data_IF_227194629531
#
_entry.id   IF_227194629531
#
_cell.length_a   1.000
_cell.length_b   1.000
_cell.length_c   1.000
_cell.angle_alpha   90.00
_cell.angle_beta   90.00
_cell.angle_gamma   90.00
#
_symmetry.space_group_name_H-M   'P 1'
#
loop_
_entity.id
_entity.type
_entity.pdbx_description
1 polymer ?
#
# COMPACT_ATOMS: atom_id res chain seq x y z
N UNK A 1 -0.44 -26.05 3.93
CA UNK A 1 -1.05 -27.08 5.00
C UNK A 1 -2.22 -26.54 5.67
N UNK A 2 -2.93 -27.61 6.51
CA UNK A 2 -4.20 -26.95 7.08
C UNK A 2 -3.82 -27.77 8.61
N UNK A 3 -3.52 -28.87 8.68
CA UNK A 3 -2.54 -29.16 10.04
C UNK A 3 -1.49 -29.88 10.00
N UNK A 4 -0.69 -29.26 11.04
CA UNK A 4 0.66 -29.54 11.63
C UNK A 4 0.15 -30.85 12.13
N UNK A 5 0.88 -31.53 12.39
CA UNK A 5 0.87 -33.62 13.34
C UNK A 5 2.28 -33.39 13.71
N UNK A 6 3.15 -33.33 14.87
CA UNK A 6 4.35 -34.03 15.43
C UNK A 6 3.63 -34.78 16.95
N UNK A 7 4.71 -35.46 16.38
CA UNK A 7 4.15 -36.82 17.58
C UNK A 7 5.20 -37.08 18.52
N UNK A 8 6.57 -36.53 18.16
CA UNK A 8 7.68 -36.56 18.67
C UNK A 8 9.01 -35.53 18.38
N UNK A 9 9.12 -35.12 17.23
CA UNK A 9 10.03 -34.49 16.90
C UNK A 9 10.44 -33.32 17.33
N UNK A 10 9.71 -32.60 18.45
CA UNK A 10 9.83 -31.24 18.81
C UNK A 10 10.34 -31.73 20.46
N UNK A 11 10.73 -32.62 20.95
CA UNK A 11 11.09 -32.93 22.24
C UNK A 11 12.77 -33.33 22.02
N UNK A 12 13.06 -33.88 20.97
CA UNK A 12 14.18 -33.95 20.50
C UNK A 12 15.16 -32.49 20.13
N UNK A 13 14.47 -31.12 20.21
CA UNK A 13 14.96 -30.16 19.66
C UNK A 13 15.33 -29.08 21.24
N UNK A 14 16.96 -29.93 21.50
CA UNK A 14 17.13 -29.25 22.66
C UNK A 14 17.35 -28.24 22.50
N UNK A 15 18.26 -27.28 21.03
CA UNK A 15 19.08 -26.54 20.85
C UNK A 15 17.80 -25.02 20.87
N UNK A 16 18.03 -23.86 21.08
CA UNK A 16 17.25 -23.06 20.57
C UNK A 16 17.34 -22.74 19.15
N UNK A 17 18.46 -23.06 18.71
CA UNK A 17 18.35 -22.69 17.10
C UNK A 17 17.20 -23.47 16.13
N UNK A 18 17.64 -24.87 16.61
CA UNK A 18 16.75 -25.68 15.91
C UNK A 18 15.10 -25.69 16.37
N UNK A 19 14.41 -24.99 17.49
CA UNK A 19 13.73 -24.74 17.90
C UNK A 19 12.85 -23.40 16.57
N UNK A 20 14.10 -22.62 16.76
CA UNK A 20 14.16 -21.40 15.68
C UNK A 20 13.23 -22.01 14.20
N UNK A 21 14.12 -23.13 13.79
CA UNK A 21 14.30 -23.49 12.49
C UNK A 21 12.73 -24.07 12.37
N UNK A 22 12.69 -24.80 13.07
CA UNK A 22 11.01 -25.37 13.77
C UNK A 22 9.88 -24.33 13.05
N UNK A 23 9.92 -24.17 14.22
CA UNK A 23 8.84 -22.19 14.23
C UNK A 23 8.44 -22.16 12.52
N UNK A 24 9.88 -21.37 12.39
CA UNK A 24 10.36 -20.88 10.90
C UNK A 24 9.48 -21.63 9.53
N UNK A 25 10.13 -23.32 9.44
CA UNK A 25 8.86 -24.11 8.68
C UNK A 25 7.67 -24.00 8.93
N UNK A 26 7.17 -23.83 10.21
CA UNK A 26 5.54 -24.06 10.76
C UNK A 26 4.94 -23.13 10.13
N UNK A 27 5.38 -21.87 10.20
CA UNK A 27 5.19 -20.58 10.09
C UNK A 27 4.76 -20.14 8.62
N UNK A 28 6.08 -21.30 7.31
CA UNK A 28 6.07 -21.28 6.26
C UNK A 28 5.06 -21.54 5.51
N UNK A 29 4.36 -23.09 6.32
CA UNK A 29 3.43 -24.19 5.61
C UNK A 29 2.11 -24.24 6.13
N UNK A 30 2.29 -23.58 7.11
CA UNK A 30 0.96 -23.81 8.01
C UNK A 30 0.02 -22.39 7.33
N UNK A 31 -1.21 -22.73 7.23
CA UNK A 31 -1.98 -21.15 6.67
C UNK A 31 -2.45 -20.78 8.41
N UNK A 32 -2.89 -19.25 8.06
CA UNK A 32 -3.91 -18.90 8.81
C UNK A 32 -5.06 -19.43 9.47
N UNK A 33 -5.26 -19.63 10.73
CA UNK A 33 -6.27 -20.20 11.32
C UNK A 33 -6.23 -21.81 11.03
N UNK A 34 -4.94 -22.39 10.49
CA UNK A 34 -4.36 -23.42 10.73
C UNK A 34 -4.31 -24.10 12.11
N UNK A 35 -4.59 -25.90 12.18
CA UNK A 35 -3.90 -26.84 13.67
C UNK A 35 -2.86 -26.81 13.42
N UNK A 36 -2.38 -26.72 15.29
CA UNK A 36 -1.01 -27.57 15.31
C UNK A 36 -1.12 -28.46 16.08
N UNK A 37 -0.85 -29.72 15.94
CA UNK A 37 -1.33 -30.51 17.38
C UNK A 37 0.52 -31.24 17.96
N UNK A 38 0.81 -30.65 18.65
CA UNK A 38 2.43 -31.49 19.41
C UNK A 38 2.31 -32.63 20.31
N UNK A 39 2.94 -33.47 20.37
CA UNK A 39 3.21 -34.08 21.76
C UNK A 39 4.86 -34.24 22.17
N UNK A 40 4.71 -33.91 23.39
CA UNK A 40 5.94 -33.72 24.05
C UNK A 40 6.50 -34.43 24.80
N UNK A 41 7.34 -34.67 25.68
CA UNK A 41 7.49 -35.05 27.28
C UNK A 41 6.79 -34.00 27.96
N UNK A 42 6.04 -34.63 29.08
CA UNK A 42 5.69 -34.08 30.00
C UNK A 42 6.96 -33.07 30.89
N UNK A 43 6.98 -32.05 31.88
CA UNK A 43 7.91 -31.81 32.91
C UNK A 43 8.41 -33.08 33.55
N UNK A 44 7.82 -34.15 34.27
CA UNK A 44 8.05 -35.09 34.56
C UNK A 44 8.33 -36.21 33.94
N UNK A 45 8.51 -36.39 32.81
CA UNK A 45 9.07 -37.19 31.35
C UNK A 45 10.23 -37.66 31.87
N UNK A 46 11.16 -38.62 30.82
CA UNK A 46 12.05 -39.25 31.34
C UNK A 46 13.20 -37.38 30.41
N UNK A 47 14.15 -37.82 30.61
CA UNK A 47 15.13 -36.75 30.19
C UNK A 47 16.11 -37.05 29.06
N UNK A 48 15.63 -38.47 28.53
CA UNK A 48 16.42 -39.22 27.39
C UNK A 48 15.44 -40.34 26.44
N UNK A 49 15.16 -39.84 25.26
CA UNK A 49 14.52 -41.22 24.11
C UNK A 49 15.65 -41.83 23.82
N UNK A 50 15.96 -42.84 23.44
CA UNK A 50 16.73 -43.38 22.75
C UNK A 50 17.86 -43.50 23.26
N UNK A 51 18.51 -42.46 23.70
CA UNK A 51 20.02 -42.32 24.39
C UNK A 51 20.08 -41.06 24.16
N UNK A 52 19.12 -40.07 23.48
CA UNK A 52 19.07 -38.78 23.15
C UNK A 52 18.54 -38.22 23.96
N UNK A 53 19.52 -36.88 24.55
CA UNK A 53 18.58 -35.77 25.06
C UNK A 53 17.34 -35.55 24.71
N UNK A 54 16.48 -35.10 25.63
CA UNK A 54 15.08 -34.55 25.22
C UNK A 54 14.73 -32.73 25.87
N UNK A 55 14.38 -32.18 25.71
CA UNK A 55 13.54 -30.96 26.31
C UNK A 55 12.11 -31.92 26.50
N UNK A 56 12.13 -31.05 27.49
CA UNK A 56 10.23 -31.25 28.51
C UNK A 56 9.68 -30.07 28.29
N UNK A 57 8.23 -30.18 28.18
CA UNK A 57 7.44 -29.09 28.36
C UNK A 57 6.10 -29.13 29.07
N UNK A 58 5.83 -27.62 29.64
CA UNK A 58 4.16 -28.07 30.14
C UNK A 58 3.71 -27.29 28.88
N UNK A 59 2.00 -27.37 29.04
CA UNK A 59 1.58 -26.71 28.15
C UNK A 59 1.82 -25.38 27.89
N UNK A 60 1.92 -24.49 28.99
CA UNK A 60 2.29 -23.01 28.71
C UNK A 60 3.83 -22.91 28.52
N UNK A 61 5.03 -23.89 28.86
CA UNK A 61 6.57 -23.84 28.17
C UNK A 61 6.00 -23.91 26.73
N UNK A 62 5.29 -24.89 26.22
CA UNK A 62 5.58 -25.31 24.84
C UNK A 62 4.98 -23.89 24.06
N UNK A 63 3.29 -23.38 24.84
CA UNK A 63 3.08 -22.62 23.89
C UNK A 63 4.17 -21.55 23.94
N UNK A 64 4.87 -20.88 25.37
CA UNK A 64 6.23 -19.71 25.28
C UNK A 64 6.95 -20.01 24.12
N UNK A 65 7.44 -21.51 23.80
CA UNK A 65 8.19 -21.44 22.75
C UNK A 65 7.99 -21.60 21.52
N UNK A 66 6.36 -22.04 21.43
CA UNK A 66 6.10 -21.83 19.75
C UNK A 66 5.85 -20.13 19.33
N UNK A 67 5.38 -19.01 20.55
CA UNK A 67 5.06 -17.96 20.31
C UNK A 67 3.85 -17.60 20.15
N UNK A 68 3.70 -15.93 19.95
CA UNK A 68 2.31 -15.67 20.31
C UNK A 68 1.84 -15.70 18.73
N UNK A 69 1.63 -16.37 17.53
CA UNK A 69 1.59 -17.06 16.57
C UNK A 69 0.50 -18.14 16.25
N UNK A 70 0.78 -18.49 17.68
CA UNK A 70 0.12 -19.94 17.71
C UNK A 70 -0.59 -19.94 19.24
N UNK A 71 -2.07 -20.05 19.04
CA UNK A 71 -2.89 -19.77 20.05
C UNK A 71 -2.83 -21.69 20.89
N UNK A 72 -2.80 -21.37 22.36
CA UNK A 72 -3.13 -23.02 22.65
C UNK A 72 -4.48 -22.45 22.62
N UNK A 73 -5.02 -23.83 22.05
CA UNK A 73 -7.07 -24.45 21.90
C UNK A 73 -6.87 -25.58 23.09
N UNK A 74 -6.22 -26.64 23.50
CA UNK A 74 -6.22 -27.53 24.33
C UNK A 74 -4.97 -28.10 24.55
N UNK A 75 -4.78 -28.65 25.76
CA UNK A 75 -3.92 -29.62 26.28
C UNK A 75 -4.71 -30.79 26.90
N UNK A 76 -3.83 -31.91 26.76
CA UNK A 76 -4.14 -33.18 26.89
C UNK A 76 -3.08 -33.91 27.87
N UNK A 77 -2.67 -34.39 28.86
CA UNK A 77 -1.58 -35.27 29.91
C UNK A 77 -2.25 -36.60 29.17
N UNK A 78 -0.80 -37.57 28.53
CA UNK A 78 -1.19 -38.80 28.12
C UNK A 78 0.28 -39.55 28.70
N UNK A 79 -0.54 -40.48 29.32
CA UNK A 79 0.59 -41.97 29.83
C UNK A 79 0.80 -42.95 28.60
N UNK A 80 2.20 -42.37 27.70
CA UNK A 80 2.69 -43.70 27.09
C UNK A 80 3.45 -45.39 27.87
N UNK A 81 2.76 -46.38 27.91
CA UNK A 81 3.58 -47.57 28.05
C UNK A 81 4.17 -48.02 27.13
N UNK A 82 5.65 -48.01 27.24
CA UNK A 82 6.35 -48.91 26.24
C UNK A 82 6.13 -50.41 26.29
N UNK A 83 6.70 -50.73 25.54
CA UNK A 83 6.10 -52.43 25.24
C UNK A 83 7.02 -53.01 26.26
N UNK A 84 8.33 -52.24 26.80
CA UNK A 84 8.40 -52.87 28.38
C UNK A 84 8.19 -52.65 29.62
N UNK A 85 6.99 -51.53 30.00
CA UNK A 85 6.08 -51.74 30.48
C UNK A 85 6.50 -50.28 31.21
N UNK A 86 6.93 -49.49 31.03
CA UNK A 86 7.71 -48.20 31.44
C UNK A 86 6.50 -47.41 30.91
N UNK A 87 5.54 -46.18 32.25
CA UNK A 87 5.40 -45.51 32.08
C UNK A 87 5.89 -43.80 31.65
N UNK A 88 5.42 -43.28 30.32
CA UNK A 88 6.58 -42.28 29.63
C UNK A 88 5.27 -40.85 29.77
N UNK A 89 4.75 -40.07 30.68
CA UNK A 89 4.40 -38.97 29.97
C UNK A 89 4.26 -38.20 29.44
N UNK A 90 3.29 -37.93 28.38
CA UNK A 90 3.57 -37.09 27.67
C UNK A 90 2.63 -35.55 27.63
N UNK A 91 2.85 -34.81 26.96
CA UNK A 91 1.29 -33.38 27.13
C UNK A 91 1.34 -33.71 25.29
N UNK A 92 0.19 -33.56 25.17
CA UNK A 92 -0.58 -33.22 23.70
C UNK A 92 -1.23 -32.07 24.15
N UNK A 93 -0.80 -30.93 22.75
CA UNK A 93 -1.30 -29.34 22.91
C UNK A 93 -1.86 -29.26 21.31
N UNK A 94 -3.01 -29.08 21.38
CA UNK A 94 -3.42 -27.95 20.11
C UNK A 94 -2.94 -26.62 20.15
N UNK A 95 -2.85 -26.04 19.62
CA UNK A 95 -3.07 -24.91 18.71
C UNK A 95 -3.34 -23.72 17.50
N UNK A 96 -3.64 -23.42 17.60
CA UNK A 96 -4.66 -22.43 16.58
C UNK A 96 -2.79 -21.78 15.81
N UNK A 97 -3.23 -21.44 14.79
CA UNK A 97 -2.36 -20.41 13.94
C UNK A 97 -3.07 -18.91 14.53
N UNK A 98 -2.95 -17.72 15.04
CA UNK A 98 -3.26 -16.76 14.44
C UNK A 98 -2.28 -15.81 14.19
N UNK A 99 -2.53 -15.10 13.22
CA UNK A 99 -2.12 -14.28 12.50
C UNK A 99 -2.68 -12.57 12.94
N UNK A 100 -1.53 -12.09 13.76
CA UNK A 100 -2.05 -10.88 14.61
C UNK A 100 -2.49 -9.98 13.72
N UNK A 101 -3.67 -9.57 13.79
CA UNK A 101 -3.78 -7.99 12.56
C UNK A 101 -2.94 -7.27 12.53
N UNK A 102 -2.58 -6.42 11.81
CA UNK A 102 -2.16 -5.58 11.81
C UNK A 102 -2.45 -4.34 12.50
N UNK A 103 -1.95 -3.80 13.54
CA UNK A 103 -2.33 -2.24 14.59
C UNK A 103 -3.47 -1.40 13.47
N UNK A 104 -2.87 -1.22 12.12
CA UNK A 104 -3.52 -0.12 11.52
C UNK A 104 -4.48 -0.77 10.99
N UNK A 105 -5.79 -2.00 11.07
CA UNK A 105 -6.15 -2.79 11.04
C UNK A 105 -7.79 -3.06 11.78
N UNK A 106 -6.95 -3.04 13.00
CA UNK A 106 -7.33 -3.28 14.35
C UNK A 106 -8.49 -1.96 14.93
N UNK A 107 -9.95 -2.40 15.34
CA UNK A 107 -10.59 -0.93 15.57
C UNK A 107 -11.26 -0.08 14.43
N UNK A 108 -10.90 -0.81 12.96
CA UNK A 108 -11.05 0.60 12.15
C UNK A 108 -12.14 -0.13 11.76
N UNK A 109 -13.28 0.81 11.11
CA UNK A 109 -14.26 0.98 9.79
C UNK A 109 -14.24 1.41 9.19
N UNK A 110 -13.82 1.09 7.69
CA UNK A 110 -13.61 2.05 6.68
C UNK A 110 -15.15 2.54 5.92
N UNK A 111 -16.25 1.84 6.50
CA UNK A 111 -17.44 2.90 5.84
C UNK A 111 -18.02 3.44 6.70
N UNK A 112 -17.72 3.62 7.92
CA UNK A 112 -18.54 4.36 8.80
C UNK A 112 -17.59 6.28 8.64
N UNK A 113 -18.51 6.88 8.59
CA UNK A 113 -18.53 8.25 8.27
C UNK A 113 -17.56 9.06 9.61
N UNK A 114 -16.58 9.86 8.72
CA UNK A 114 -15.53 9.65 9.72
C UNK A 114 -15.52 11.42 10.11
N UNK A 115 -15.05 11.57 11.86
CA UNK A 115 -15.70 12.57 12.71
C UNK A 115 -14.85 14.30 12.18
N UNK A 116 -13.72 13.59 11.93
CA UNK A 116 -12.92 14.55 11.17
C UNK A 116 -13.00 14.45 9.88
N UNK A 117 -14.11 16.26 9.18
CA UNK A 117 -14.62 15.94 7.60
C UNK A 117 -13.51 16.90 7.06
N UNK A 118 -12.94 17.32 5.79
CA UNK A 118 -12.24 18.16 5.21
C UNK A 118 -13.50 19.14 4.80
N UNK A 119 -14.24 19.61 4.76
CA UNK A 119 -15.64 20.14 4.57
C UNK A 119 -15.66 21.25 5.68
N UNK A 120 -15.36 20.70 7.12
CA UNK A 120 -15.32 21.39 8.59
C UNK A 120 -14.43 22.07 8.40
N UNK A 121 -12.70 21.26 7.90
CA UNK A 121 -11.77 22.21 8.10
C UNK A 121 -11.92 23.29 7.15
N UNK A 122 -11.94 22.76 5.86
CA UNK A 122 -11.98 23.82 4.55
C UNK A 122 -12.86 25.23 5.13
N UNK A 123 -14.10 24.75 5.83
CA UNK A 123 -14.91 26.26 6.49
C UNK A 123 -14.55 26.88 7.35
N UNK A 124 -13.78 26.02 8.13
CA UNK A 124 -12.98 27.03 9.16
C UNK A 124 -11.92 27.98 8.57
N UNK A 125 -11.06 27.07 7.88
CA UNK A 125 -10.13 27.56 6.93
C UNK A 125 -10.54 29.13 6.35
N UNK A 126 -11.30 29.21 5.79
CA UNK A 126 -12.10 30.40 4.74
C UNK A 126 -12.28 31.29 5.76
N UNK A 127 -13.17 31.14 7.08
CA UNK A 127 -13.11 31.97 8.17
C UNK A 127 -12.23 32.88 8.62
N UNK A 128 -10.84 31.79 8.94
CA UNK A 128 -9.65 31.97 9.85
C UNK A 128 -8.84 33.05 8.78
N UNK A 129 -8.96 32.78 7.27
CA UNK A 129 -7.89 33.38 5.90
C UNK A 129 -9.08 34.44 5.52
N UNK A 130 -10.11 34.71 5.72
CA UNK A 130 -10.77 35.39 5.52
C UNK A 130 -11.15 35.59 3.96
N UNK A 131 -11.19 34.73 3.59
CA UNK A 131 -11.40 34.05 1.72
C UNK A 131 -12.80 33.87 1.07
N UNK A 132 -12.92 35.01 0.15
CA UNK A 132 -14.51 35.00 -0.37
C UNK A 132 -14.66 33.73 -1.00
N UNK A 133 -14.59 32.88 -1.70
CA UNK A 133 -14.53 31.35 -1.61
C UNK A 133 -13.50 30.61 -1.55
N UNK A 134 -13.92 29.53 -1.25
CA UNK A 134 -13.16 28.17 -1.37
C UNK A 134 -13.32 27.84 -2.84
N UNK A 135 -12.95 27.70 -3.98
CA UNK A 135 -13.00 27.16 -5.05
C UNK A 135 -11.53 26.63 -5.97
N UNK A 136 -10.94 25.92 -6.41
CA UNK A 136 -10.24 25.39 -7.17
C UNK A 136 -11.06 25.55 -8.55
N UNK A 137 -9.76 25.17 -9.38
CA UNK A 137 -10.40 24.71 -11.08
C UNK A 137 -10.70 22.98 -10.91
N UNK A 138 -11.64 22.92 -12.01
CA UNK A 138 -12.21 21.64 -12.40
C UNK A 138 -11.41 20.31 -12.35
N UNK A 139 -9.85 20.86 -12.86
CA UNK A 139 -8.89 19.83 -13.02
C UNK A 139 -8.03 20.30 -11.82
N UNK A 140 -7.32 19.37 -11.16
CA UNK A 140 -6.23 19.30 -10.37
C UNK A 140 -4.94 18.38 -10.82
N UNK A 141 -3.78 18.81 -10.42
CA UNK A 141 -2.89 17.97 -10.31
C UNK A 141 -2.34 18.01 -8.96
N UNK A 142 -1.62 16.91 -8.79
CA UNK A 142 -0.75 16.73 -7.85
C UNK A 142 1.06 16.20 -8.48
N UNK A 143 1.69 17.16 -8.22
CA UNK A 143 3.09 17.31 -8.23
C UNK A 143 3.74 16.56 -7.57
N UNK A 144 4.00 15.64 -7.18
CA UNK A 144 5.06 14.60 -5.67
C UNK A 144 6.44 15.40 -5.25
N UNK A 145 7.07 15.75 -6.76
CA UNK A 145 8.12 16.04 -6.72
C UNK A 145 8.05 17.37 -6.59
N UNK A 146 7.27 18.64 -7.09
CA UNK A 146 7.55 20.09 -7.29
C UNK A 146 8.16 20.36 -8.59
N UNK A 147 8.67 19.72 -9.23
CA UNK A 147 9.23 20.10 -10.27
C UNK A 147 8.12 21.14 -11.63
N UNK A 148 6.87 20.59 -11.47
CA UNK A 148 5.81 21.82 -12.66
C UNK A 148 5.57 22.63 -11.70
N UNK A 149 5.44 22.42 -10.21
CA UNK A 149 5.16 23.78 -9.58
C UNK A 149 6.39 24.52 -9.41
N UNK A 150 7.77 24.45 -9.40
CA UNK A 150 9.00 25.16 -9.23
C UNK A 150 9.33 25.88 -10.35
N UNK A 151 9.14 25.18 -11.90
CA UNK A 151 8.88 25.46 -13.09
C UNK A 151 7.96 26.90 -13.41
N UNK A 152 6.51 26.35 -13.22
CA UNK A 152 5.50 27.43 -13.03
C UNK A 152 5.50 28.80 -12.49
N UNK A 153 6.43 28.44 -11.03
CA UNK A 153 6.95 29.69 -10.66
C UNK A 153 8.31 30.43 -11.07
N UNK A 154 9.48 29.84 -11.83
CA UNK A 154 10.13 30.08 -12.15
C UNK A 154 9.84 31.39 -13.68
N UNK A 155 9.46 30.14 -14.39
CA UNK A 155 8.76 30.74 -15.83
C UNK A 155 7.63 32.25 -16.02
N UNK A 156 7.03 32.46 -14.18
CA UNK A 156 5.86 33.28 -14.33
C UNK A 156 5.15 32.38 -14.92
N UNK A 157 4.60 31.30 -15.03
CA UNK A 157 3.40 31.11 -16.11
C UNK A 157 2.36 30.46 -14.94
N UNK A 158 2.87 30.61 -13.66
CA UNK A 158 1.66 29.88 -12.59
C UNK A 158 1.19 30.86 -11.61
N UNK A 159 -0.12 31.05 -11.39
CA UNK A 159 0.01 32.38 -9.90
C UNK A 159 -0.72 31.69 -8.72
N UNK A 160 -0.49 31.99 -7.56
CA UNK A 160 -0.77 31.74 -6.25
C UNK A 160 -2.40 31.80 -6.01
N UNK A 161 -3.39 30.50 -5.98
CA UNK A 161 -4.24 30.67 -5.98
C UNK A 161 -5.22 31.44 -4.52
N UNK A 162 -5.79 32.14 -4.51
CA UNK A 162 -6.20 33.26 -3.71
C UNK A 162 -7.56 32.59 -3.05
N UNK A 163 -7.88 31.04 -3.39
CA UNK A 163 -9.25 30.35 -3.28
C UNK A 163 -9.15 29.46 -2.36
N UNK A 164 -7.81 29.02 -2.47
CA UNK A 164 -7.61 27.81 -1.48
C UNK A 164 -7.14 27.89 -0.20
N UNK A 165 -7.89 27.14 0.71
CA UNK A 165 -8.29 27.06 1.91
C UNK A 165 -7.10 26.36 2.84
N UNK A 166 -6.64 25.39 2.17
CA UNK A 166 -5.66 24.23 2.96
C UNK A 166 -4.29 25.07 3.58
N UNK A 167 -4.21 24.83 5.41
CA UNK A 167 -3.47 25.10 6.06
C UNK A 167 -2.49 24.85 5.56
N UNK A 168 -1.24 23.81 5.05
CA UNK A 168 -0.13 23.32 4.58
C UNK A 168 0.72 23.47 3.85
N UNK A 169 -0.12 23.77 2.51
CA UNK A 169 0.37 24.33 0.98
C UNK A 169 -0.67 24.78 0.48
N UNK A 170 0.36 25.49 -0.32
CA UNK A 170 -0.16 26.65 -1.51
C UNK A 170 -0.55 26.21 -3.25
N UNK A 171 -1.54 25.98 -3.49
CA UNK A 171 -2.01 25.84 -4.83
C UNK A 171 -1.73 26.77 -5.89
N UNK A 172 -0.87 26.33 -6.88
CA UNK A 172 -1.10 27.43 -8.37
C UNK A 172 -1.81 27.40 -9.28
N UNK A 173 -2.17 27.94 -9.60
CA UNK A 173 -3.33 27.93 -11.19
C UNK A 173 -2.51 28.16 -11.96
N UNK A 174 -2.56 27.61 -13.53
CA UNK A 174 -2.09 27.78 -14.93
C UNK A 174 -3.52 27.71 -15.96
N UNK A 175 -3.04 28.16 -16.75
CA UNK A 175 -3.39 28.09 -18.39
C UNK A 175 -2.60 26.73 -18.69
N UNK A 176 -3.55 25.98 -19.51
CA UNK A 176 -3.17 24.28 -20.35
C UNK A 176 -3.62 24.43 -21.31
N UNK A 177 -3.50 24.64 -22.55
CA UNK A 177 -4.16 25.32 -24.25
C UNK A 177 -5.86 25.34 -23.45
N UNK A 178 -6.04 26.40 -22.73
CA UNK A 178 -7.38 27.14 -22.49
C UNK A 178 -7.78 26.38 -21.31
N UNK A 179 -7.42 25.47 -20.47
CA UNK A 179 -7.64 24.84 -19.21
C UNK A 179 -7.16 25.29 -18.48
N UNK A 180 -8.03 25.88 -17.27
CA UNK A 180 -7.55 26.34 -15.87
C UNK A 180 -7.10 25.08 -15.38
N UNK A 181 -5.71 24.63 -14.71
CA UNK A 181 -5.08 23.79 -13.74
C UNK A 181 -5.00 24.62 -12.66
N UNK A 182 -5.00 23.36 -11.41
CA UNK A 182 -4.98 23.92 -10.17
C UNK A 182 -3.81 22.90 -9.84
N UNK A 183 -2.62 22.81 -9.32
CA UNK A 183 -1.76 22.19 -9.19
C UNK A 183 -0.94 22.52 -7.22
N UNK A 184 -0.70 21.16 -6.79
CA UNK A 184 -0.37 21.16 -5.49
C UNK A 184 1.23 20.77 -5.71
N UNK A 185 2.04 21.33 -5.55
CA UNK A 185 3.61 20.62 -5.44
C UNK A 185 4.09 19.54 -4.31
N UNK A 186 5.02 18.89 -4.03
CA UNK A 186 5.57 18.45 -2.70
C UNK A 186 4.70 17.45 -2.40
N UNK A 187 3.93 17.05 -2.79
CA UNK A 187 2.17 16.32 -2.47
C UNK A 187 2.74 14.62 -2.32
N UNK A 188 4.30 14.37 -1.82
CA UNK A 188 4.40 12.65 -1.78
C UNK A 188 4.31 12.16 -0.50
N UNK A 189 3.86 10.88 -1.10
CA UNK A 189 3.22 9.75 0.25
C UNK A 189 1.71 9.65 0.38
N UNK A 190 1.65 8.75 0.32
CA UNK A 190 -0.14 8.45 0.57
C UNK A 190 -1.01 9.14 1.35
N UNK A 191 -0.75 9.23 2.67
CA UNK A 191 -1.38 10.00 3.93
C UNK A 191 -1.06 11.42 3.30
N UNK A 192 -0.50 12.21 2.41
CA UNK A 192 -0.28 13.53 2.60
C UNK A 192 -1.27 13.64 0.93
N UNK A 193 -0.98 13.14 -0.02
CA UNK A 193 -1.63 12.74 -1.27
C UNK A 193 -3.45 12.95 -1.03
N UNK A 194 -3.72 11.94 -0.14
CA UNK A 194 -4.94 11.73 -0.17
C UNK A 194 -5.94 12.94 0.37
N UNK A 195 -5.02 13.80 1.65
CA UNK A 195 -5.37 14.69 2.73
C UNK A 195 -5.55 15.82 1.44
N UNK A 196 -4.53 16.05 0.24
CA UNK A 196 -4.75 16.94 -0.80
C UNK A 196 -5.74 16.43 -1.41
N UNK A 197 -6.18 15.56 -1.62
CA UNK A 197 -6.78 14.88 -2.84
C UNK A 197 -8.28 15.28 -1.98
N UNK A 198 -8.80 14.91 -0.99
CA UNK A 198 -10.16 15.07 0.01
C UNK A 198 -10.22 16.60 -0.46
N UNK A 199 -9.26 17.29 0.06
CA UNK A 199 -9.62 18.91 0.12
C UNK A 199 -9.81 19.88 -1.03
N UNK A 200 -9.29 19.41 -2.17
CA UNK A 200 -9.58 19.42 -3.50
C UNK A 200 -10.88 19.30 -4.12
N UNK A 201 -11.29 18.28 -4.20
CA UNK A 201 -12.78 17.38 -4.13
C UNK A 201 -13.62 17.82 -3.36
N UNK A 202 -13.63 18.67 -2.51
CA UNK A 202 -14.46 19.63 -1.64
C UNK A 202 -14.26 21.22 -2.10
N UNK A 203 -13.34 21.36 -2.45
CA UNK A 203 -13.53 22.75 -3.51
C UNK A 203 -14.19 23.24 -5.03
N UNK A 204 -14.57 21.79 -5.13
CA UNK A 204 -14.83 21.77 -6.51
C UNK A 204 -14.11 20.79 -7.37
N UNK A 205 -12.57 20.46 -7.75
CA UNK A 205 -12.53 19.23 -7.94
C UNK A 205 -13.33 18.39 -8.83
N UNK A 206 -12.92 18.77 -10.17
CA UNK A 206 -13.85 17.11 -10.64
C UNK A 206 -13.22 15.94 -11.25
N UNK A 207 -11.62 16.11 -12.00
CA UNK A 207 -10.58 15.24 -12.27
C UNK A 207 -9.27 15.76 -11.19
N UNK A 208 -8.92 14.85 -10.41
CA UNK A 208 -7.27 14.59 -9.93
C UNK A 208 -6.39 13.85 -10.87
N UNK A 209 -5.51 14.48 -11.68
CA UNK A 209 -4.34 13.55 -11.58
C UNK A 209 -3.15 13.86 -11.03
N UNK A 210 -2.62 12.64 -10.47
CA UNK A 210 -1.17 12.65 -10.17
C UNK A 210 -0.25 12.37 -10.89
N UNK A 211 0.91 13.09 -11.01
CA UNK A 211 1.88 12.46 -11.72
C UNK A 211 3.29 12.73 -11.00
N UNK A 212 3.53 11.17 -10.46
CA UNK A 212 4.38 10.98 -9.61
C UNK A 212 6.27 10.48 -9.84
N UNK A 213 7.20 10.77 -9.69
CA UNK A 213 8.67 9.97 -10.14
C UNK A 213 8.58 8.94 -9.55
N UNK A 214 8.89 7.88 -10.28
CA UNK A 214 8.63 6.74 -10.23
C UNK A 214 10.21 5.60 -10.32
N UNK A 215 10.46 4.46 -9.59
CA UNK A 215 11.58 3.63 -10.12
C UNK A 215 11.20 2.51 -11.16
N UNK A 216 11.86 2.64 -11.51
CA UNK A 216 11.54 0.90 -12.56
C UNK A 216 11.80 -0.39 -12.00
N UNK A 217 10.43 -1.17 -12.09
CA UNK A 217 10.11 -2.30 -11.67
C UNK A 217 10.91 -3.51 -12.43
N UNK A 218 10.13 -3.63 -13.56
CA UNK A 218 9.80 -4.70 -15.13
C UNK A 218 10.86 -3.47 -16.19
N UNK A 219 11.84 -3.85 -16.20
CA UNK A 219 12.63 -3.76 -17.46
C UNK A 219 11.99 -3.95 -18.85
N UNK A 220 11.09 -3.20 -19.30
CA UNK A 220 10.23 -3.05 -20.39
C UNK A 220 10.51 -1.66 -21.33
N UNK A 221 11.46 -0.65 -20.98
CA UNK A 221 11.56 0.39 -21.86
C UNK A 221 12.52 1.09 -21.25
N UNK A 222 13.65 1.93 -21.87
CA UNK A 222 14.60 2.61 -21.20
C UNK A 222 14.09 4.20 -20.59
N UNK A 223 14.27 4.48 -19.32
CA UNK A 223 13.79 5.72 -19.01
C UNK A 223 14.29 6.92 -19.37
N UNK A 224 13.26 7.95 -19.45
CA UNK A 224 12.37 7.81 -19.11
C UNK A 224 11.08 7.83 -19.54
N UNK A 225 10.17 7.39 -19.23
CA UNK A 225 8.50 6.89 -20.06
C UNK A 225 7.55 7.09 -19.10
N UNK A 226 6.51 7.34 -19.63
CA UNK A 226 5.25 7.23 -18.26
C UNK A 226 4.33 5.78 -18.17
N UNK A 227 3.92 5.44 -17.29
CA UNK A 227 2.86 4.59 -16.88
C UNK A 227 1.54 5.13 -16.71
N UNK A 228 0.79 5.28 -17.26
CA UNK A 228 -1.12 5.15 -17.16
C UNK A 228 -1.07 4.00 -15.53
N UNK A 229 -1.17 4.50 -14.39
CA UNK A 229 -1.18 3.45 -13.86
C UNK A 229 -2.94 2.52 -13.65
N UNK A 230 -2.94 1.41 -13.88
CA UNK A 230 -4.04 0.58 -13.96
C UNK A 230 -4.86 0.73 -12.47
N UNK A 231 -4.01 -0.25 -12.09
CA UNK A 231 -3.47 -0.86 -10.68
C UNK A 231 -2.75 -1.07 -9.98
N UNK A 232 -2.79 -0.68 -8.41
CA UNK A 232 -1.43 -0.11 -7.25
C UNK A 232 -1.83 -1.42 -6.19
N UNK A 233 -0.46 -2.06 -6.65
CA UNK A 233 0.17 -2.89 -5.04
C UNK A 233 -0.04 -1.65 -3.43
N UNK A 234 -0.98 -2.38 -2.92
CA UNK A 234 -1.09 -1.56 -1.41
C UNK A 234 -0.18 -2.31 -0.83
N UNK A 235 0.80 -1.24 -0.59
CA UNK A 235 2.01 -1.70 0.55
C UNK A 235 2.08 -0.29 1.23
N UNK A 236 1.12 0.46 1.45
CA UNK A 236 1.38 1.89 2.02
C UNK A 236 0.03 1.68 3.19
N UNK A 237 -0.37 2.59 4.25
CA UNK A 237 -0.57 2.11 5.92
C UNK A 237 -2.44 2.96 4.81
N UNK A 238 -2.87 3.53 4.51
CA UNK A 238 -3.84 4.68 3.88
C UNK A 238 -4.78 4.05 2.97
N UNK A 239 -4.90 3.47 2.07
CA UNK A 239 -5.45 2.58 1.62
C UNK A 239 -6.62 2.25 2.17
N UNK A 240 -5.77 1.02 3.33
CA UNK A 240 -6.86 0.56 4.45
C UNK A 240 -7.77 1.41 5.61
N UNK A 241 -7.52 2.51 5.19
CA UNK A 241 -8.57 3.30 6.40
C UNK A 241 -9.92 3.65 4.84
N UNK A 242 -9.97 3.29 3.61
CA UNK A 242 -10.70 3.41 2.64
C UNK A 242 -11.34 2.22 2.18
N UNK A 243 -10.93 1.27 2.18
CA UNK A 243 -11.34 -0.21 1.72
C UNK A 243 -10.75 -1.33 2.72
N UNK A 244 -11.61 -2.57 2.92
CA UNK A 244 -11.30 -3.47 3.48
C UNK A 244 -9.80 -3.86 2.35
N UNK A 245 -8.92 -4.81 3.20
CA UNK A 245 -7.66 -5.64 3.23
C UNK A 245 -8.03 -6.47 1.36
N UNK A 246 -7.06 -5.53 0.62
CA UNK A 246 -7.06 -6.69 -0.98
C UNK A 246 -5.37 -6.08 -0.93
N UNK A 247 -5.05 -6.94 -1.98
CA UNK A 247 -3.91 -6.67 -2.63
C UNK A 247 -3.28 -5.53 -3.66
N UNK A 248 -4.53 -5.43 -4.37
CA UNK A 248 -4.67 -4.10 -5.31
C UNK A 248 -5.54 -2.85 -5.02
N UNK A 249 -5.02 -1.54 -5.01
CA UNK A 249 -6.62 -0.70 -5.56
C UNK A 249 -6.64 -0.50 -7.21
N UNK A 250 -7.34 -0.37 -7.55
CA UNK A 250 -7.93 -0.55 -8.68
C UNK A 250 -8.24 1.08 -9.60
N UNK A 251 -7.82 1.32 -11.18
CA UNK A 251 -7.97 2.46 -10.88
C UNK A 251 -9.70 2.58 -11.85
N UNK A 252 -10.28 3.53 -11.47
CA UNK A 252 -11.89 3.55 -12.71
C UNK A 252 -11.61 3.48 -13.96
N UNK A 253 -12.26 2.21 -14.31
CA UNK A 253 -12.15 1.33 -15.82
C UNK A 253 -12.88 2.60 -16.49
N UNK A 254 -14.00 2.96 -16.11
CA UNK A 254 -14.33 4.30 -17.31
C UNK A 254 -13.74 5.72 -17.20
N UNK A 255 -12.66 5.56 -16.25
CA UNK A 255 -11.45 6.76 -16.99
C UNK A 255 -10.49 6.48 -17.55
N UNK A 256 -10.01 5.12 -17.72
CA UNK A 256 -9.26 3.93 -18.28
C UNK A 256 -9.63 4.48 -19.85
N UNK A 257 -10.78 4.05 -19.92
CA UNK A 257 -11.51 3.52 -21.42
C UNK A 257 -11.06 5.16 -22.19
N UNK A 258 -11.10 6.00 -21.32
CA UNK A 258 -10.89 7.24 -22.17
C UNK A 258 -9.85 8.23 -22.03
N UNK A 259 -9.16 7.95 -20.83
CA UNK A 259 -7.67 8.23 -21.16
C UNK A 259 -6.80 7.31 -21.71
N UNK A 260 -7.04 6.31 -21.67
CA UNK A 260 -5.65 5.68 -23.17
C UNK A 260 -5.97 5.92 -24.63
N UNK A 261 -7.36 6.04 -25.01
CA UNK A 261 -7.11 7.12 -26.18
C UNK A 261 -6.95 8.47 -26.38
N UNK A 262 -7.25 8.84 -25.36
CA UNK A 262 -6.88 10.49 -25.35
C UNK A 262 -5.15 10.24 -25.63
N UNK A 263 -4.67 10.15 -25.24
CA UNK A 263 -3.28 10.04 -25.10
C UNK A 263 -2.75 9.42 -25.87
N UNK A 264 -3.13 8.12 -26.69
CA UNK A 264 -2.85 7.59 -28.31
C UNK A 264 -3.27 9.02 -29.09
N UNK A 265 -4.39 9.61 -29.12
CA UNK A 265 -4.68 10.61 -29.81
C UNK A 265 -3.48 11.66 -30.14
N UNK A 266 -3.23 12.54 -28.61
CA UNK A 266 -2.19 12.90 -28.32
C UNK A 266 -0.77 12.66 -28.85
N UNK A 267 -0.74 11.10 -29.52
CA UNK A 267 1.12 11.03 -29.56
C UNK A 267 1.72 10.59 -28.49
N UNK A 268 1.03 10.64 -26.93
CA UNK A 268 1.94 10.78 -26.18
C UNK A 268 2.29 9.06 -25.63
N UNK A 269 3.01 8.42 -25.70
CA UNK A 269 3.37 7.14 -25.55
C UNK A 269 3.70 6.90 -23.84
N UNK A 270 2.40 6.21 -23.44
CA UNK A 270 2.28 5.69 -22.32
C UNK A 270 2.42 4.33 -22.12
N UNK A 271 2.51 3.31 -21.24
CA UNK A 271 2.63 2.24 -20.93
C UNK A 271 1.09 2.23 -19.98
N UNK A 272 0.63 1.18 -19.76
CA UNK A 272 -0.63 1.02 -19.10
C UNK A 272 0.08 -0.49 -18.27
N UNK A 273 -0.39 -0.04 -17.10
CA UNK A 273 0.03 -1.10 -15.89
C UNK A 273 0.08 -1.18 -14.88
N UNK A 274 0.50 -2.21 -13.96
CA UNK A 274 0.56 -1.73 -12.24
C UNK A 274 1.79 -1.00 -11.73
N UNK A 275 1.36 -0.19 -10.66
CA UNK A 275 2.51 -0.09 -9.96
C UNK A 275 2.72 -0.45 -8.54
N UNK A 276 4.02 0.02 -7.53
CA UNK A 276 3.97 -0.63 -6.39
C UNK A 276 3.74 0.45 -5.56
N UNK A 277 2.95 0.80 -4.47
CA UNK A 277 2.86 1.67 -3.28
C UNK A 277 3.24 1.59 -2.40
N UNK A 278 4.84 2.42 -1.90
CA UNK A 278 5.14 2.04 -0.76
C UNK A 278 5.54 3.45 0.14
N UNK A 279 5.37 3.06 1.45
CA UNK A 279 5.32 4.11 2.24
C UNK A 279 6.67 4.00 3.03
N UNK A 280 7.85 3.10 2.37
CA UNK A 280 9.40 3.36 2.84
C UNK A 280 10.01 2.99 1.49
N UNK A 281 10.51 3.81 0.73
CA UNK A 281 11.02 3.78 -0.49
C UNK A 281 12.52 3.04 -0.26
N UNK A 282 13.22 3.17 1.14
CA UNK A 282 14.66 3.02 1.44
C UNK A 282 14.69 1.16 1.95
N UNK A 283 13.26 0.28 1.95
CA UNK A 283 12.89 -0.87 2.10
C UNK A 283 13.11 -1.59 1.66
N UNK A 284 12.78 -1.20 0.17
CA UNK A 284 12.88 -1.75 -1.62
C UNK A 284 14.02 -3.13 -1.59
N UNK A 285 13.73 -4.10 -1.20
CA UNK A 285 14.73 -4.96 -0.71
C UNK A 285 14.80 -5.77 -2.04
N UNK A 286 15.77 -6.30 -2.51
CA UNK A 286 15.90 -7.12 -3.37
C UNK A 286 14.65 -8.43 -4.18
N UNK A 287 14.70 -8.95 -2.54
CA UNK A 287 13.16 -10.07 -2.41
C UNK A 287 12.17 -9.36 -3.03
N UNK A 288 11.89 -8.08 -2.25
CA UNK A 288 10.46 -7.57 -2.45
C UNK A 288 10.38 -6.85 -4.14
N UNK A 289 11.27 -6.58 -4.73
CA UNK A 289 11.57 -6.33 -6.56
C UNK A 289 11.21 -7.33 -6.86
N UNK A 290 12.18 -8.58 -6.78
CA UNK A 290 12.23 -9.46 -7.41
C UNK A 290 10.47 -9.95 -7.31
N UNK A 291 10.05 -10.20 -6.30
CA UNK A 291 8.56 -10.10 -5.98
C UNK A 291 7.15 -9.61 -6.98
N UNK A 292 7.44 -7.92 -7.26
CA UNK A 292 6.87 -7.08 -7.53
C UNK A 292 7.25 -7.27 -9.43
N UNK A 293 8.13 -7.86 -9.22
CA UNK A 293 8.26 -8.12 -11.03
C UNK A 293 8.01 -9.53 -11.18
N UNK A 294 7.37 -10.45 -10.22
CA UNK A 294 6.62 -12.06 -10.53
C UNK A 294 5.01 -11.75 -10.87
N UNK A 295 4.64 -10.32 -10.16
CA UNK A 295 3.36 -9.78 -10.36
C UNK A 295 3.11 -9.06 -11.44
N UNK A 296 4.14 -8.68 -12.19
CA UNK A 296 3.89 -7.86 -13.51
C UNK A 296 4.00 -6.43 -13.23
N UNK A 297 4.55 -5.81 -11.70
CA UNK A 297 5.03 -4.55 -11.91
C UNK A 297 5.20 -3.74 -12.35
N UNK A 298 5.40 -2.89 -13.02
CA UNK A 298 5.97 -2.14 -13.70
C UNK A 298 6.79 -0.79 -12.90
N UNK A 299 6.05 -0.15 -12.18
CA UNK A 299 7.05 0.79 -11.84
C UNK A 299 6.75 0.89 -10.14
N UNK A 300 7.13 1.88 -9.20
CA UNK A 300 7.15 1.88 -7.52
C UNK A 300 7.38 3.33 -7.34
N UNK A 301 6.36 3.55 -6.48
CA UNK A 301 5.94 5.01 -6.21
C UNK A 301 5.18 4.97 -5.04
N UNK A 302 5.10 6.39 -4.31
CA UNK A 302 4.25 6.26 -3.29
C UNK A 302 3.24 6.95 -3.07
N UNK A 303 1.83 6.98 -4.00
CA UNK A 303 0.83 7.27 -4.02
C UNK A 303 -0.73 7.14 -4.40
N UNK A 304 -0.13 5.84 -5.60
CA UNK A 304 -1.37 5.75 -6.23
C UNK A 304 -2.44 4.39 -5.65
N UNK A 305 -1.88 3.72 -4.99
CA UNK A 305 -2.78 2.74 -4.41
C UNK A 305 -3.93 3.63 -3.18
N UNK A 306 -2.94 4.58 -2.44
CA UNK A 306 -4.71 5.05 -1.14
C UNK A 306 -5.31 6.13 -2.31
N UNK A 307 -4.75 6.98 -3.34
CA UNK A 307 -5.84 8.09 -3.85
C UNK A 307 -6.68 6.63 -4.82
N UNK A 308 -6.38 6.04 -5.23
CA UNK A 308 -7.55 4.82 -6.27
C UNK A 308 -8.76 4.25 -5.16
N UNK A 309 -7.91 3.97 -3.46
CA UNK A 309 -9.12 3.04 -2.63
C UNK A 309 -9.50 4.53 -1.86
N UNK A 310 -9.10 5.88 -2.06
CA UNK A 310 -9.80 7.00 -1.69
C UNK A 310 -11.18 7.25 -2.56
N UNK A 311 -10.72 7.05 -4.39
CA UNK A 311 -11.06 7.71 -5.15
C UNK A 311 -12.80 6.92 -5.31
N UNK A 312 -12.46 5.53 -5.21
CA UNK A 312 -13.58 4.45 -5.21
C UNK A 312 -14.65 4.65 -3.76
N UNK A 313 -13.27 4.73 -2.63
CA UNK A 313 -14.64 4.87 -1.11
C UNK A 313 -15.35 6.17 -1.94
N UNK A 314 -15.21 7.15 -2.30
CA UNK A 314 -16.00 8.19 -2.26
C UNK A 314 -16.59 8.80 -4.01
N UNK A 315 -15.75 8.17 -4.67
CA UNK A 315 -16.47 8.26 -5.74
C UNK A 315 -16.59 9.40 -6.71
N UNK A 316 -15.11 9.43 -6.34
CA UNK A 316 -14.04 10.12 -7.01
C UNK A 316 -13.44 10.20 -8.55
N UNK A 317 -12.79 11.30 -8.94
CA UNK A 317 -12.33 10.93 -10.60
C UNK A 317 -10.92 11.08 -10.08
N UNK A 318 -9.90 9.79 -10.05
CA UNK A 318 -8.15 9.80 -9.98
C UNK A 318 -7.64 9.26 -10.96
N UNK A 319 -7.06 9.73 -11.98
CA UNK A 319 -5.47 9.40 -12.84
C UNK A 319 -4.38 9.46 -12.25
N UNK A 320 -3.54 8.37 -11.82
CA UNK A 320 -2.13 8.52 -11.13
C UNK A 320 -1.25 8.03 -12.57
N UNK A 321 -0.02 8.52 -12.94
CA UNK A 321 0.74 8.20 -13.89
C UNK A 321 1.89 8.08 -13.09
N UNK A 322 3.00 7.32 -13.32
CA UNK A 322 4.36 6.97 -12.95
C UNK A 322 5.01 7.54 -14.11
N UNK A 323 5.77 8.81 -13.50
CA UNK A 323 6.99 9.24 -14.60
C UNK A 323 8.09 8.51 -14.50
N UNK A 324 8.25 6.79 -15.05
CA UNK A 324 9.85 6.54 -14.53
C UNK A 324 10.53 7.11 -15.11
N UNK A 325 11.55 7.31 -14.06
CA UNK A 325 13.08 8.19 -13.92
C UNK A 325 14.51 7.64 -13.72
N UNK A 326 14.07 6.70 -13.03
CA UNK A 326 15.58 6.04 -12.94
C UNK A 326 14.79 4.82 -12.81
N UNK A 327 16.70 3.74 -12.19
CA UNK A 327 16.53 2.48 -12.41
C UNK A 327 16.51 1.53 -10.91
N UNK A 328 16.67 2.42 -9.53
CA UNK A 328 16.53 2.10 -8.64
C UNK A 328 17.54 1.52 -7.93
N UNK A 329 19.05 2.88 -8.08
CA UNK A 329 20.46 2.54 -7.47
C UNK A 329 21.64 1.79 -8.33
N UNK A 330 20.58 1.34 -9.72
CA UNK A 330 21.62 0.37 -10.38
C UNK A 330 22.49 0.78 -11.54
N UNK A 331 22.27 1.99 -11.61
CA UNK A 331 23.49 2.50 -13.21
C UNK A 331 23.78 3.85 -12.70
N UNK A 332 24.69 4.61 -13.70
CA UNK A 332 25.36 5.69 -13.17
C UNK A 332 24.40 6.94 -13.82
N UNK A 333 23.58 6.57 -14.26
CA UNK A 333 22.64 7.85 -14.65
C UNK A 333 21.32 7.78 -13.65
N UNK A 334 21.11 7.50 -12.69
CA UNK A 334 19.83 7.68 -12.09
C UNK A 334 19.53 9.22 -11.39
N UNK A 335 18.07 9.11 -11.48
CA UNK A 335 17.21 10.60 -11.22
C UNK A 335 17.26 11.69 -12.64
N UNK A 336 17.95 10.91 -13.53
CA UNK A 336 17.51 12.01 -15.26
C UNK A 336 16.21 12.34 -15.53
N UNK A 337 15.39 12.94 -15.16
CA UNK A 337 14.13 13.10 -16.00
C UNK A 337 13.81 13.75 -17.29
N UNK A 338 15.07 14.26 -17.75
CA UNK A 338 15.54 14.45 -19.26
C UNK A 338 15.12 16.21 -18.96
N UNK A 339 15.36 16.83 -20.26
CA UNK A 339 15.04 18.53 -20.58
C UNK A 339 13.43 18.93 -19.67
N UNK A 340 14.51 20.04 -18.85
CA UNK A 340 13.70 20.70 -17.75
C UNK A 340 12.82 19.90 -16.46
N UNK A 341 13.72 18.87 -16.45
CA UNK A 341 12.97 17.79 -15.30
C UNK A 341 12.28 17.11 -15.63
N UNK A 342 11.83 16.85 -16.95
CA UNK A 342 10.99 16.22 -17.22
C UNK A 342 9.48 16.50 -17.66
N UNK A 343 9.37 18.07 -17.28
CA UNK A 343 7.80 19.13 -17.04
C UNK A 343 6.82 19.07 -18.07
N UNK A 344 8.00 19.39 -19.37
CA UNK A 344 7.25 19.75 -20.83
C UNK A 344 6.02 18.54 -21.01
N UNK A 345 6.65 16.98 -20.82
CA UNK A 345 6.21 16.15 -21.15
C UNK A 345 5.51 15.88 -20.18
N UNK A 346 5.12 16.02 -18.61
CA UNK A 346 4.05 15.87 -18.17
C UNK A 346 3.07 16.77 -18.32
N UNK A 347 3.25 18.00 -18.26
CA UNK A 347 2.56 18.84 -19.01
C UNK A 347 1.34 18.36 -19.98
N UNK A 348 2.57 17.69 -21.29
CA UNK A 348 1.62 17.31 -22.26
C UNK A 348 0.65 15.95 -21.56
N UNK A 349 1.14 15.20 -20.62
CA UNK A 349 0.19 14.19 -20.07
C UNK A 349 -0.89 14.77 -19.78
N UNK A 350 -0.74 16.06 -18.73
CA UNK A 350 -2.16 16.39 -18.26
C UNK A 350 -2.86 17.21 -19.37
N UNK A 351 -2.35 17.81 -19.92
CA UNK A 351 -3.34 18.34 -21.11
C UNK A 351 -3.90 17.21 -22.18
N UNK A 352 -3.41 16.23 -22.26
CA UNK A 352 -4.20 15.17 -22.84
C UNK A 352 -5.55 14.87 -22.26
N UNK A 353 -5.02 14.71 -20.75
CA UNK A 353 -6.41 13.86 -19.70
C UNK A 353 -7.39 15.47 -19.36
N UNK A 354 -6.37 16.39 -19.30
CA UNK A 354 -7.58 17.42 -18.74
C UNK A 354 -8.80 17.53 -19.14
N UNK A 355 -8.83 17.21 -20.81
CA UNK A 355 -10.41 17.28 -21.53
C UNK A 355 -11.26 16.12 -20.95
N UNK A 356 -11.22 14.83 -20.08
CA UNK A 356 -11.89 13.90 -19.46
C UNK A 356 -13.34 14.30 -18.35
N UNK A 357 -14.28 14.82 -19.70
CA UNK A 357 -15.34 15.23 -18.89
C UNK A 357 -15.92 14.00 -18.34
N UNK A 358 -16.51 14.08 -17.04
CA UNK A 358 -17.11 12.59 -16.55
C UNK A 358 -18.52 13.03 -16.23
N UNK A 359 -19.57 12.09 -16.97
CA UNK A 359 -21.04 12.95 -16.48
C UNK A 359 -20.77 12.07 -15.43
N UNK A 360 -21.27 12.75 -13.86
CA UNK A 360 -21.96 13.07 -12.53
C UNK A 360 -21.90 11.33 -12.41
N UNK A 361 -23.37 10.98 -13.36
CA UNK A 361 -23.76 9.84 -13.21
C UNK A 361 -23.69 8.95 -13.67
N UNK A 362 -22.04 8.73 -13.95
CA UNK A 362 -21.21 7.34 -14.52
C UNK A 362 -20.50 6.87 -13.13
N UNK A 363 -20.42 7.87 -12.05
CA UNK A 363 -19.84 7.27 -10.86
C UNK A 363 -20.79 6.49 -10.14
N UNK A 364 -20.47 5.45 -9.54
CA UNK A 364 -21.95 4.31 -8.72
C UNK A 364 -22.08 4.69 -7.52
N UNK A 365 -21.68 5.81 -6.94
CA UNK A 365 -21.40 6.02 -5.42
C UNK A 365 -22.40 8.03 -5.06
N UNK A 366 -23.10 8.18 -5.94
CA UNK A 366 -23.30 9.91 -5.92
C UNK A 366 -24.99 9.20 -4.67
N UNK A 367 -24.53 9.14 -3.55
CA UNK A 367 -26.40 9.40 -2.52
C UNK A 367 -25.11 9.43 -1.16
N UNK A 368 -25.28 10.77 -1.36
CA UNK A 368 -24.83 11.02 0.24
C UNK A 368 -24.38 12.57 0.53
#
# INVERSE_FOLDING_TARGET
MDVWHDRAVFHFLTTPEDRARYRFHLRQTLKAEGTVIVATFALDGPETCSGLPVARYSPETLAAELGNEFRLVESVPHEHRTPWGTVQPFVYARFIRVVPEAPILSGKDATAPSVFSPVTVLTEAKRQKNLAELRVPSVCVLDPDGDIVRWLRRTGRGTRSGTWGCYHTELYEFDLDGTRIGIVGCAVGAPFAVLMAEQMFVCGCDLLVSITSSGQIAKIAEPPYFVLVTRALRDEGTSYHYQPVARFAEANSVLLDRAGPALRAAGIPVLEGASWTTDAPFRETPAAVASAQREGILAVEMESAALYAFAEARGKAVLCFAHVTNTMGQSDREFEKGHEDGVIQSLRVIGAVAGLRLNRRSLPYDQG
#
